data_IF_697556380302
#
_entry.id   IF_697556380302
#
_cell.length_a   1.000
_cell.length_b   1.000
_cell.length_c   1.000
_cell.angle_alpha   90.00
_cell.angle_beta   90.00
_cell.angle_gamma   90.00
#
_symmetry.space_group_name_H-M   'P 1'
#
loop_
_entity.id
_entity.type
_entity.pdbx_description
1 polymer ?
#
# COMPACT_ATOMS: atom_id res chain seq x y z
N UNK A 1 -3.08 4.33 8.69
CA UNK A 1 -3.20 3.59 7.09
C UNK A 1 -1.80 2.41 7.13
N UNK A 2 -1.03 2.94 7.29
CA UNK A 2 -0.01 1.80 7.70
C UNK A 2 0.29 1.54 9.57
N UNK A 3 0.37 2.67 10.34
CA UNK A 3 -0.14 2.46 11.46
C UNK A 3 1.55 2.68 12.02
N UNK A 4 2.04 3.54 11.54
CA UNK A 4 4.05 3.94 11.64
C UNK A 4 4.31 5.46 11.15
N UNK A 5 5.18 6.38 11.40
CA UNK A 5 5.59 7.32 11.14
C UNK A 5 5.25 7.63 9.47
N UNK A 6 5.05 6.34 8.69
CA UNK A 6 4.73 6.70 7.35
C UNK A 6 2.86 7.81 6.77
N UNK A 7 2.16 7.26 7.84
CA UNK A 7 1.31 7.58 8.08
C UNK A 7 1.08 9.42 8.12
N UNK A 8 2.16 10.05 8.32
CA UNK A 8 2.14 11.06 8.60
C UNK A 8 3.56 11.23 6.99
N UNK A 9 4.19 10.94 6.46
CA UNK A 9 4.90 10.99 5.38
C UNK A 9 4.09 11.11 4.46
N UNK A 10 2.90 10.29 4.09
CA UNK A 10 2.02 9.77 2.90
C UNK A 10 0.77 10.49 3.02
N UNK A 11 0.57 11.15 4.03
CA UNK A 11 -1.04 11.69 4.43
C UNK A 11 -1.90 12.44 3.33
N UNK A 12 -0.95 13.49 2.40
CA UNK A 12 -1.12 14.19 1.13
C UNK A 12 -1.78 13.24 0.38
N UNK A 13 -0.82 12.15 -0.05
CA UNK A 13 -1.10 11.35 -1.05
C UNK A 13 -2.34 10.54 -0.56
N UNK A 14 -2.24 9.75 0.34
CA UNK A 14 -3.21 8.60 1.07
C UNK A 14 -4.82 9.49 0.82
N UNK A 15 -4.75 11.20 0.76
CA UNK A 15 -6.09 11.90 1.35
C UNK A 15 -6.29 12.09 -0.18
N UNK A 16 -5.52 11.97 -1.71
CA UNK A 16 -5.60 12.79 -2.61
C UNK A 16 -7.11 11.88 -3.36
N UNK A 17 -7.61 12.63 -4.35
CA UNK A 17 -8.88 12.03 -5.31
C UNK A 17 -8.20 10.63 -6.05
N UNK A 18 -7.08 11.13 -6.53
CA UNK A 18 -6.64 9.45 -7.23
C UNK A 18 -6.05 8.09 -6.64
N UNK A 19 -5.82 8.62 -5.27
CA UNK A 19 -5.43 7.38 -4.62
C UNK A 19 -6.39 6.67 -3.93
N UNK A 20 -7.58 7.67 -3.79
CA UNK A 20 -8.81 7.09 -3.45
C UNK A 20 -9.17 6.62 -4.47
N UNK A 21 -9.41 6.67 -5.71
CA UNK A 21 -10.42 5.97 -7.09
C UNK A 21 -9.13 4.94 -7.19
N UNK A 22 -7.81 5.08 -7.29
CA UNK A 22 -7.39 3.13 -7.33
C UNK A 22 -8.14 2.45 -5.61
N UNK A 23 -7.94 2.97 -4.94
CA UNK A 23 -8.23 1.89 -3.63
C UNK A 23 -9.78 1.18 -3.90
N UNK A 24 -10.55 2.59 -4.57
CA UNK A 24 -12.04 1.87 -4.77
C UNK A 24 -12.05 1.08 -5.73
N UNK A 25 -11.21 1.18 -7.10
CA UNK A 25 -11.70 0.16 -7.90
C UNK A 25 -10.84 -1.31 -7.61
N UNK A 26 -9.65 -1.05 -7.17
CA UNK A 26 -8.68 -2.04 -6.68
C UNK A 26 -9.90 -3.06 -5.40
N UNK A 27 -10.13 -2.34 -4.43
CA UNK A 27 -11.73 -2.63 -3.78
C UNK A 27 -12.68 -3.81 -4.30
N UNK A 28 -13.19 -2.97 -5.38
CA UNK A 28 -14.04 -3.96 -6.31
C UNK A 28 -13.72 -5.40 -6.78
N UNK A 29 -11.80 -5.41 -7.51
CA UNK A 29 -11.94 -6.20 -7.90
C UNK A 29 -11.09 -7.29 -7.10
N UNK A 30 -11.32 -7.09 -6.14
CA UNK A 30 -10.84 -7.54 -5.06
C UNK A 30 -12.11 -8.60 -4.36
N UNK A 31 -13.17 -8.29 -4.79
CA UNK A 31 -14.57 -9.15 -4.53
C UNK A 31 -15.06 -9.94 -6.08
N UNK A 32 -14.76 -9.52 -6.99
CA UNK A 32 -15.06 -9.81 -8.36
C UNK A 32 -14.03 -10.79 -8.91
N UNK A 33 -12.64 -10.97 -8.63
CA UNK A 33 -11.73 -11.60 -9.18
C UNK A 33 -11.01 -11.55 -8.11
N UNK A 34 -9.63 -12.74 -8.49
CA UNK A 34 -8.13 -13.37 -7.84
C UNK A 34 -7.53 -12.36 -7.87
N UNK A 35 -7.10 -11.12 -7.03
CA UNK A 35 -6.43 -10.37 -6.75
C UNK A 35 -4.87 -10.52 -6.17
N UNK A 36 -3.99 -10.71 -5.98
CA UNK A 36 -3.01 -10.88 -5.13
C UNK A 36 -1.99 -9.39 -4.82
N UNK A 37 -1.63 -9.37 -3.47
CA UNK A 37 -1.06 -10.20 -2.44
C UNK A 37 -2.94 -9.76 -2.02
N UNK A 38 -2.99 -10.67 -0.68
CA UNK A 38 -3.99 -11.12 0.00
C UNK A 38 -4.06 -8.83 0.48
N UNK A 39 -5.02 -8.63 0.67
CA UNK A 39 -5.80 -7.21 0.48
C UNK A 39 -4.87 -6.81 2.57
N UNK A 40 -4.77 -7.71 3.11
CA UNK A 40 -4.31 -7.73 4.61
C UNK A 40 -2.47 -7.04 4.44
N UNK A 41 -1.84 -7.92 2.84
CA UNK A 41 -0.85 -7.45 3.09
C UNK A 41 -0.12 -6.66 1.55
N UNK A 42 -1.03 -6.40 1.36
CA UNK A 42 -0.72 -4.48 0.64
C UNK A 42 0.28 -4.19 0.35
N UNK A 43 0.34 -3.47 2.03
CA UNK A 43 1.18 -2.26 2.77
C UNK A 43 1.88 -2.99 3.44
N UNK A 44 2.49 -4.50 3.40
CA UNK A 44 3.72 -4.93 4.43
C UNK A 44 4.66 -4.44 4.35
N UNK A 45 5.39 -3.99 3.19
CA UNK A 45 6.66 -3.34 3.26
C UNK A 45 6.45 -2.02 4.26
N UNK A 46 5.65 -1.53 4.19
CA UNK A 46 5.53 0.00 4.73
C UNK A 46 5.40 -0.06 6.28
N UNK A 47 4.57 -0.96 6.80
CA UNK A 47 3.87 -1.27 8.00
C UNK A 47 4.59 -2.11 8.74
N UNK A 48 6.11 -3.04 8.29
CA UNK A 48 7.25 -3.89 8.78
C UNK A 48 8.34 -2.48 8.94
N UNK A 49 8.52 -2.15 7.94
CA UNK A 49 9.66 -0.71 8.34
C UNK A 49 8.97 0.46 7.98
N UNK A 50 8.84 1.04 9.51
CA UNK A 50 8.71 2.33 10.31
C UNK A 50 10.01 3.50 9.15
N UNK A 51 9.21 4.69 8.37
CA UNK A 51 10.05 5.45 7.39
C UNK A 51 11.06 6.00 8.63
N UNK A 52 11.52 5.92 9.49
CA UNK A 52 12.94 6.46 10.19
C UNK A 52 13.83 5.44 10.04
N UNK A 53 13.35 3.91 10.07
CA UNK A 53 13.99 2.72 10.30
C UNK A 53 14.51 2.46 8.42
N UNK A 54 14.27 2.87 7.84
CA UNK A 54 14.58 2.47 6.51
C UNK A 54 15.94 2.94 6.27
N UNK A 55 17.03 2.06 5.97
CA UNK A 55 18.28 2.09 5.74
C UNK A 55 18.64 1.61 4.10
N UNK A 56 17.79 0.93 3.04
CA UNK A 56 18.31 0.90 1.89
C UNK A 56 16.56 0.46 1.34
N UNK A 57 16.20 0.56 0.18
CA UNK A 57 15.02 0.50 -0.43
C UNK A 57 15.57 -0.49 -1.66
N UNK A 58 15.03 -1.50 -2.16
CA UNK A 58 14.81 -2.65 -2.75
C UNK A 58 13.39 -2.34 -3.82
N UNK A 59 13.43 -2.27 -4.96
CA UNK A 59 12.47 -2.15 -5.84
C UNK A 59 12.29 -3.10 -6.64
N UNK A 60 11.07 -3.89 -6.49
CA UNK A 60 10.43 -4.35 -7.45
C UNK A 60 9.83 -4.34 -8.27
N UNK A 61 9.22 -5.38 -9.56
CA UNK A 61 8.47 -4.77 -10.47
C UNK A 61 7.19 -4.83 -9.84
N UNK A 62 6.10 -5.85 -9.86
CA UNK A 62 5.27 -6.39 -9.27
C UNK A 62 5.06 -7.46 -8.42
N UNK A 63 3.67 -8.07 -7.61
CA UNK A 63 3.42 -9.17 -6.90
C UNK A 63 3.37 -10.60 -7.57
N UNK A 64 4.05 -11.70 -7.29
CA UNK A 64 3.96 -12.74 -7.63
C UNK A 64 2.01 -12.86 -7.87
N UNK A 65 2.18 -13.67 -8.60
CA UNK A 65 0.97 -14.31 -9.55
C UNK A 65 0.33 -15.82 -9.25
#
# INVERSE_FOLDING_TARGET
MFGNDWDKVLQEETEAEYFNKIRYTLAAEYKTQTVFPPKEDLFSALKLTPYHQVKAVIIGQDPYH
#
